data_IF_154053556013
#
_entry.id   IF_154053556013
#
_cell.length_a   1.000
_cell.length_b   1.000
_cell.length_c   1.000
_cell.angle_alpha   90.00
_cell.angle_beta   90.00
_cell.angle_gamma   90.00
#
_symmetry.space_group_name_H-M   'P 1'
#
loop_
_entity.id
_entity.type
_entity.pdbx_description
1 polymer ?
#
# COMPACT_ATOMS: atom_id res chain seq x y z
N UNK A 1 -41.22 3.63 -11.42
CA UNK A 1 -40.07 3.44 -10.39
C UNK A 1 -39.80 4.28 -9.58
N UNK A 2 -38.74 5.36 -9.46
CA UNK A 2 -39.09 6.66 -8.82
C UNK A 2 -39.50 7.30 -8.17
N UNK A 3 -40.59 7.34 -9.10
CA UNK A 3 -42.04 8.00 -8.65
C UNK A 3 -42.99 7.10 -7.67
N UNK A 4 -43.29 5.83 -7.47
CA UNK A 4 -43.60 4.91 -6.85
C UNK A 4 -42.63 4.83 -5.68
N UNK A 5 -41.83 4.63 -5.41
CA UNK A 5 -40.68 4.88 -4.45
C UNK A 5 -41.06 5.88 -3.46
N UNK A 6 -40.95 7.22 -3.87
CA UNK A 6 -41.27 8.53 -3.68
C UNK A 6 -42.74 8.70 -2.74
N UNK A 7 -43.76 7.88 -3.39
CA UNK A 7 -45.10 7.55 -2.39
C UNK A 7 -44.73 6.82 -1.65
N UNK A 8 -44.09 5.04 -1.93
CA UNK A 8 -44.27 4.36 -0.51
C UNK A 8 -43.04 4.90 0.45
N UNK A 9 -42.23 6.08 0.33
CA UNK A 9 -41.72 6.78 1.36
C UNK A 9 -42.43 7.50 1.73
N UNK A 10 -43.30 8.19 1.31
CA UNK A 10 -43.73 9.76 1.84
C UNK A 10 -44.45 9.62 3.38
N UNK A 11 -44.34 10.16 3.99
CA UNK A 11 -44.87 10.46 5.50
C UNK A 11 -43.98 9.21 6.30
N UNK A 12 -42.99 8.72 6.12
CA UNK A 12 -41.79 8.41 6.99
C UNK A 12 -40.62 9.04 6.56
N UNK A 13 -40.32 9.86 8.14
CA UNK A 13 -39.25 10.48 7.86
C UNK A 13 -37.85 10.03 7.82
N UNK A 14 -38.17 8.80 8.77
CA UNK A 14 -36.84 7.48 8.54
C UNK A 14 -36.53 7.38 7.02
N UNK A 15 -37.39 6.52 6.39
CA UNK A 15 -36.88 6.48 4.90
C UNK A 15 -36.86 7.48 4.07
N UNK A 16 -37.54 8.52 4.23
CA UNK A 16 -37.00 10.26 3.53
C UNK A 16 -35.86 10.83 3.62
N UNK A 17 -34.89 10.29 5.12
CA UNK A 17 -34.11 10.56 5.03
C UNK A 17 -32.72 9.83 4.19
N UNK A 18 -32.86 8.70 4.51
CA UNK A 18 -32.37 7.75 3.82
C UNK A 18 -32.41 7.72 2.20
N UNK A 19 -33.32 8.28 1.55
CA UNK A 19 -33.49 8.44 0.20
C UNK A 19 -32.70 9.51 0.09
N UNK A 20 -32.96 10.49 0.84
CA UNK A 20 -31.93 11.84 0.54
C UNK A 20 -30.49 11.68 0.79
N UNK A 21 -29.80 11.05 1.56
CA UNK A 21 -28.72 10.26 1.83
C UNK A 21 -28.20 8.99 0.52
N UNK A 22 -28.85 8.37 0.42
CA UNK A 22 -28.65 7.36 -1.15
C UNK A 22 -28.49 8.39 -2.38
N UNK A 23 -29.46 10.02 -2.59
CA UNK A 23 -29.53 10.39 -3.28
C UNK A 23 -28.05 11.36 -3.37
N UNK A 24 -27.74 11.92 -2.66
CA UNK A 24 -26.62 12.21 -2.16
C UNK A 24 -24.95 11.48 -2.32
N UNK A 25 -25.17 10.55 -2.21
CA UNK A 25 -24.31 9.48 -2.65
C UNK A 25 -23.99 8.85 -4.21
N UNK A 26 -25.16 9.50 -4.92
CA UNK A 26 -25.16 9.30 -6.29
C UNK A 26 -26.04 7.65 -6.59
N UNK A 27 -26.58 6.97 -5.43
CA UNK A 27 -27.09 5.65 -5.25
C UNK A 27 -27.71 5.04 -6.03
N UNK A 28 -28.80 6.47 -6.40
CA UNK A 28 -29.94 5.99 -7.17
C UNK A 28 -30.07 6.78 -8.47
N UNK A 29 -28.65 6.92 -8.83
CA UNK A 29 -28.23 7.08 -9.99
C UNK A 29 -28.10 6.15 -11.18
N UNK A 30 -27.94 4.66 -10.37
CA UNK A 30 -27.94 3.32 -10.99
C UNK A 30 -29.02 2.75 -10.63
N UNK A 31 -29.86 1.72 -12.43
CA UNK A 31 -30.74 0.83 -11.99
C UNK A 31 -30.52 -0.24 -10.29
N UNK A 32 -29.04 -0.84 -10.23
CA UNK A 32 -28.70 -1.46 -8.89
C UNK A 32 -28.98 -0.72 -7.84
N UNK A 33 -28.36 0.63 -7.53
CA UNK A 33 -28.94 1.43 -6.47
C UNK A 33 -30.31 1.13 -5.86
N UNK A 34 -31.24 1.71 -7.09
CA UNK A 34 -32.47 2.32 -7.29
C UNK A 34 -33.51 0.57 -6.13
N UNK A 35 -32.71 -0.42 -7.01
CA UNK A 35 -33.68 -2.09 -6.64
C UNK A 35 -33.25 -2.03 -5.48
N UNK A 36 -32.06 -1.73 -5.24
CA UNK A 36 -31.51 -1.76 -3.53
C UNK A 36 -32.02 -0.86 -2.46
N UNK A 37 -32.46 0.35 -2.76
CA UNK A 37 -32.75 1.22 -1.86
C UNK A 37 -34.62 0.42 -1.90
N UNK A 38 -35.52 0.24 -3.20
CA UNK A 38 -36.85 -0.34 -2.99
C UNK A 38 -36.81 -1.55 -1.92
N UNK A 39 -35.43 -2.33 -2.06
CA UNK A 39 -35.81 -3.53 -1.00
C UNK A 39 -35.00 -3.14 0.30
N UNK A 40 -34.66 -2.00 0.34
CA UNK A 40 -34.49 -1.68 1.69
C UNK A 40 -36.04 -1.03 2.69
N UNK A 41 -36.82 -0.29 1.32
CA UNK A 41 -37.53 0.19 1.67
C UNK A 41 -38.81 -0.53 2.30
N UNK A 42 -39.04 -1.76 1.35
CA UNK A 42 -39.94 -2.94 1.28
C UNK A 42 -39.80 -3.62 2.81
N UNK A 43 -38.13 -3.91 3.47
CA UNK A 43 -37.42 -4.48 4.78
C UNK A 43 -38.13 -3.65 5.60
N UNK A 44 -37.98 -2.36 5.51
CA UNK A 44 -38.26 -1.45 6.91
C UNK A 44 -40.04 -1.09 7.19
N UNK A 45 -40.65 -1.62 5.48
CA UNK A 45 -41.69 -1.35 6.00
C UNK A 45 -42.72 -2.83 6.53
N UNK A 46 -41.83 -3.81 6.32
CA UNK A 46 -42.06 -5.39 7.06
C UNK A 46 -41.68 -5.11 8.22
N UNK A 47 -40.87 -4.40 8.79
CA UNK A 47 -40.82 -4.27 10.17
C UNK A 47 -41.59 -3.79 10.85
N UNK A 48 -42.34 -2.93 10.59
CA UNK A 48 -43.39 -1.90 10.76
C UNK A 48 -44.46 -2.23 10.83
N UNK A 49 -45.27 -3.33 9.99
CA UNK A 49 -46.32 -3.82 9.59
C UNK A 49 -46.13 -5.30 10.57
N UNK A 50 -44.90 -5.67 10.90
CA UNK A 50 -45.08 -7.61 11.54
C UNK A 50 -44.90 -8.71 10.76
N UNK A 51 -44.76 -8.78 9.31
CA UNK A 51 -44.60 -9.10 8.35
C UNK A 51 -43.40 -10.02 7.89
N UNK A 52 -43.34 -11.35 8.20
CA UNK A 52 -41.66 -12.21 8.25
C UNK A 52 -40.75 -12.14 6.98
N UNK A 53 -41.63 -11.82 6.06
CA UNK A 53 -41.21 -11.89 4.60
C UNK A 53 -39.80 -11.01 3.95
N UNK A 54 -39.25 -10.05 4.67
CA UNK A 54 -38.27 -8.88 4.11
C UNK A 54 -36.88 -9.58 4.65
N UNK A 55 -36.23 -10.64 3.67
CA UNK A 55 -34.75 -10.67 3.19
C UNK A 55 -34.51 -9.30 3.49
N UNK A 56 -33.52 -8.90 4.60
CA UNK A 56 -32.50 -7.45 4.72
C UNK A 56 -32.08 -7.55 3.26
N UNK A 57 -31.85 -6.24 2.19
CA UNK A 57 -31.06 -6.30 0.93
C UNK A 57 -29.97 -6.82 1.07
N UNK A 58 -29.04 -6.54 2.12
CA UNK A 58 -27.45 -6.73 2.26
C UNK A 58 -27.41 -7.87 3.01
N UNK A 59 -28.35 -8.83 3.27
CA UNK A 59 -27.87 -10.56 4.22
C UNK A 59 -28.23 -11.38 3.12
N UNK A 60 -27.30 -12.15 2.01
CA UNK A 60 -27.41 -13.14 1.54
C UNK A 60 -27.42 -14.17 2.77
N UNK A 61 -27.97 -15.30 2.52
CA UNK A 61 -28.16 -16.25 3.56
C UNK A 61 -26.61 -17.09 3.46
N UNK A 62 -25.40 -17.17 2.56
CA UNK A 62 -24.64 -17.95 2.49
C UNK A 62 -23.40 -17.23 2.49
N UNK A 63 -23.52 -15.80 2.64
CA UNK A 63 -21.77 -15.54 2.95
C UNK A 63 -21.66 -15.06 4.61
N UNK A 64 -21.64 -16.25 4.90
CA UNK A 64 -20.57 -16.07 6.61
C UNK A 64 -19.42 -14.90 6.89
N UNK A 65 -19.90 -13.95 7.69
CA UNK A 65 -18.54 -13.03 7.86
C UNK A 65 -17.72 -13.73 8.09
N UNK A 66 -16.12 -13.51 7.50
CA UNK A 66 -15.34 -14.17 7.76
C UNK A 66 -14.35 -13.55 8.53
N UNK A 67 -15.01 -12.61 9.49
CA UNK A 67 -14.50 -12.05 10.62
C UNK A 67 -15.58 -11.68 11.46
N UNK A 68 -15.25 -12.73 12.49
CA UNK A 68 -16.52 -12.26 13.92
C UNK A 68 -15.88 -12.26 14.95
N UNK A 69 -16.48 -11.16 16.05
CA UNK A 69 -16.41 -11.29 17.46
C UNK A 69 -17.59 -12.38 18.19
N UNK A 70 -17.23 -13.11 19.17
CA UNK A 70 -18.19 -13.71 19.65
C UNK A 70 -19.11 -12.52 20.06
N UNK A 71 -20.42 -13.02 20.29
CA UNK A 71 -21.80 -11.65 20.66
C UNK A 71 -21.74 -11.39 22.00
N UNK A 72 -21.34 -10.24 22.04
CA UNK A 72 -21.78 -9.87 23.60
C UNK A 72 -22.99 -9.19 24.50
N UNK A 73 -23.38 -9.92 25.38
CA UNK A 73 -25.04 -9.72 26.33
C UNK A 73 -24.57 -8.26 26.87
N UNK A 74 -25.34 -6.98 26.28
CA UNK A 74 -25.95 -5.98 27.11
C UNK A 74 -26.64 -6.29 28.20
N UNK A 75 -25.70 -5.79 29.65
CA UNK A 75 -26.55 -6.12 30.91
C UNK A 75 -27.12 -5.35 31.64
N UNK A 76 -26.15 -3.56 31.48
CA UNK A 76 -26.70 -2.99 32.23
C UNK A 76 -27.61 -2.24 32.27
N UNK A 77 -29.03 -2.53 33.08
CA UNK A 77 -29.56 -2.41 32.79
C UNK A 77 -31.13 -2.33 31.58
N UNK A 78 -30.38 -2.85 30.85
CA UNK A 78 -30.92 -3.26 29.37
C UNK A 78 -31.50 -4.86 29.29
N UNK A 79 -31.18 -5.52 30.71
CA UNK A 79 -31.08 -7.24 30.64
C UNK A 79 -32.23 -7.67 30.48
N UNK A 80 -33.71 -7.24 30.55
CA UNK A 80 -35.15 -8.17 29.94
C UNK A 80 -35.11 -8.26 28.89
N UNK A 81 -34.17 -7.74 27.59
CA UNK A 81 -34.52 -8.19 26.50
C UNK A 81 -33.27 -9.05 25.59
N UNK A 82 -32.66 -9.48 26.61
CA UNK A 82 -30.98 -10.15 26.00
C UNK A 82 -31.25 -9.41 24.90
N UNK A 83 -30.27 -8.44 24.53
CA UNK A 83 -29.88 -8.00 23.39
C UNK A 83 -28.93 -8.25 23.06
N UNK A 84 -28.02 -8.78 21.92
CA UNK A 84 -26.67 -9.21 21.79
C UNK A 84 -26.11 -7.81 20.98
N UNK A 85 -24.83 -7.55 21.27
CA UNK A 85 -24.03 -7.07 20.60
C UNK A 85 -23.05 -7.80 19.69
N UNK A 86 -22.94 -7.68 18.03
CA UNK A 86 -22.13 -8.23 17.12
C UNK A 86 -21.09 -6.84 16.27
N UNK A 87 -19.83 -8.19 16.38
CA UNK A 87 -19.23 -7.21 15.74
C UNK A 87 -18.48 -7.82 14.56
N UNK A 88 -18.68 -7.55 13.46
CA UNK A 88 -17.59 -8.45 12.06
C UNK A 88 -17.56 -8.00 10.98
N UNK A 89 -16.78 -8.15 10.28
CA UNK A 89 -15.96 -7.71 8.73
C UNK A 89 -16.58 -8.09 7.51
N UNK A 90 -17.90 -7.50 6.83
CA UNK A 90 -18.52 -8.46 5.57
C UNK A 90 -18.35 -6.92 4.59
N UNK A 91 -18.28 -7.93 3.34
CA UNK A 91 -18.15 -6.71 2.28
C UNK A 91 -17.18 -5.39 1.93
N UNK A 92 -15.58 -5.50 2.94
CA UNK A 92 -14.51 -4.43 2.79
C UNK A 92 -15.54 -3.51 3.69
N UNK A 93 -16.47 -3.68 4.73
CA UNK A 93 -16.78 -2.32 5.60
C UNK A 93 -17.25 -3.50 7.00
N UNK A 94 -17.29 -2.80 7.97
CA UNK A 94 -17.10 -3.04 9.40
C UNK A 94 -18.62 -2.84 9.76
N UNK A 95 -19.13 -3.85 10.11
CA UNK A 95 -20.46 -3.82 11.07
C UNK A 95 -21.00 -4.43 12.45
N UNK A 96 -21.76 -3.11 13.02
CA UNK A 96 -21.98 -3.85 14.56
C UNK A 96 -23.40 -3.60 14.42
N UNK A 97 -24.17 -4.71 15.01
CA UNK A 97 -25.39 -4.88 15.25
C UNK A 97 -25.45 -5.56 15.97
N UNK A 98 -26.95 -5.10 16.82
CA UNK A 98 -27.45 -5.55 18.47
C UNK A 98 -28.86 -6.35 17.11
N UNK A 99 -29.02 -7.71 18.41
CA UNK A 99 -30.12 -8.43 18.01
C UNK A 99 -30.44 -9.06 19.08
N UNK A 100 -31.97 -9.16 19.09
CA UNK A 100 -32.76 -9.49 20.21
C UNK A 100 -33.21 -11.03 19.94
N UNK A 101 -32.43 -12.43 20.37
CA UNK A 101 -32.60 -13.59 20.11
C UNK A 101 -31.73 -13.83 18.56
N UNK A 102 -32.83 -13.99 17.69
CA UNK A 102 -32.44 -14.33 16.47
C UNK A 102 -32.62 -12.77 15.35
N UNK A 103 -33.29 -12.28 16.15
CA UNK A 103 -33.53 -10.99 15.15
C UNK A 103 -32.58 -9.99 15.12
N UNK A 104 -31.94 -9.28 14.17
CA UNK A 104 -31.16 -7.75 14.31
C UNK A 104 -32.06 -7.05 14.15
N UNK A 105 -31.86 -6.09 15.49
CA UNK A 105 -32.46 -4.86 15.68
C UNK A 105 -32.09 -3.64 14.68
N UNK A 106 -30.68 -3.68 15.33
CA UNK A 106 -29.92 -2.07 14.40
C UNK A 106 -28.87 -3.15 13.92
N UNK A 107 -28.77 -2.45 12.32
CA UNK A 107 -27.28 -3.05 12.11
C UNK A 107 -26.71 -1.66 11.48
N UNK A 108 -25.56 -1.45 11.73
CA UNK A 108 -24.66 0.09 11.35
C UNK A 108 -23.59 -0.46 10.61
N UNK A 109 -23.69 -0.14 9.49
CA UNK A 109 -22.62 -0.32 8.55
C UNK A 109 -21.53 0.47 8.40
N UNK A 110 -20.51 0.51 8.08
CA UNK A 110 -19.43 1.58 8.51
C UNK A 110 -17.82 1.36 7.84
N UNK A 111 -17.40 1.61 6.82
CA UNK A 111 -16.09 1.75 5.95
C UNK A 111 -14.62 2.04 7.47
N UNK A 112 -15.02 1.92 8.65
CA UNK A 112 -13.66 2.20 9.35
C UNK A 112 -14.11 1.00 10.90
N UNK A 113 -12.93 1.04 11.43
CA UNK A 113 -13.17 -0.09 12.23
C UNK A 113 -14.17 0.49 13.39
N UNK A 114 -14.75 0.06 13.61
CA UNK A 114 -15.61 0.18 15.15
C UNK A 114 -15.03 0.66 16.35
N UNK A 115 -13.95 0.17 16.64
CA UNK A 115 -12.99 0.78 17.90
C UNK A 115 -11.84 2.31 17.32
N UNK A 116 -12.56 2.21 16.18
CA UNK A 116 -12.04 4.05 15.67
C UNK A 116 -12.92 4.65 15.19
N UNK A 117 -13.76 4.46 15.37
CA UNK A 117 -15.20 5.23 14.68
C UNK A 117 -15.83 6.31 15.89
N UNK A 118 -15.37 7.56 16.48
CA UNK A 118 -15.68 7.81 17.95
C UNK A 118 -17.09 8.81 17.73
N UNK A 119 -17.82 8.21 16.43
CA UNK A 119 -19.24 8.43 16.14
C UNK A 119 -20.16 7.07 16.61
N UNK A 120 -19.61 5.81 16.89
CA UNK A 120 -20.47 4.89 16.82
C UNK A 120 -21.25 4.44 17.88
N UNK A 121 -20.48 4.59 18.98
CA UNK A 121 -21.24 4.71 20.35
C UNK A 121 -22.48 5.66 20.22
N UNK A 122 -22.20 7.11 19.73
CA UNK A 122 -23.57 7.84 19.88
C UNK A 122 -24.71 7.43 19.24
N UNK A 123 -24.34 6.89 17.72
CA UNK A 123 -25.17 6.46 16.92
C UNK A 123 -25.94 5.14 17.43
N UNK A 124 -24.86 4.16 18.04
CA UNK A 124 -25.95 3.17 18.66
C UNK A 124 -26.97 3.26 19.81
N UNK A 125 -26.64 4.28 20.32
CA UNK A 125 -26.89 5.11 21.55
C UNK A 125 -28.79 5.70 20.90
N UNK A 126 -28.08 6.70 20.04
CA UNK A 126 -29.66 7.08 19.29
C UNK A 126 -30.63 5.78 19.00
N UNK A 127 -29.92 4.57 18.22
CA UNK A 127 -31.00 3.33 17.48
C UNK A 127 -31.48 3.16 18.71
N UNK A 128 -30.66 2.69 20.21
CA UNK A 128 -31.31 1.80 20.86
C UNK A 128 -32.39 2.39 21.44
N UNK A 129 -32.30 3.95 21.91
CA UNK A 129 -33.35 4.59 22.32
C UNK A 129 -34.55 4.89 21.49
N UNK A 130 -34.42 4.71 20.05
CA UNK A 130 -35.63 4.36 19.20
C UNK A 130 -36.47 3.36 19.42
N UNK A 131 -35.74 2.08 19.13
CA UNK A 131 -36.21 0.71 19.50
C UNK A 131 -37.06 0.86 20.71
N UNK A 132 -36.22 1.27 21.79
CA UNK A 132 -36.81 0.98 22.88
C UNK A 132 -36.61 2.42 23.83
N UNK A 133 -37.70 3.33 23.51
CA UNK A 133 -37.78 4.20 24.17
C UNK A 133 -37.82 4.38 26.24
N UNK A 134 -38.44 2.92 26.54
CA UNK A 134 -38.43 3.25 27.60
C UNK A 134 -36.85 3.15 28.81
N UNK A 135 -35.66 2.86 27.84
CA UNK A 135 -34.15 2.76 28.84
C UNK A 135 -33.94 4.31 28.38
N UNK A 136 -33.52 4.92 29.53
CA UNK A 136 -32.37 5.62 29.40
C UNK A 136 -31.45 6.23 28.86
N UNK A 137 -31.40 7.26 27.84
CA UNK A 137 -30.06 7.82 27.46
C UNK A 137 -28.87 7.51 28.02
N UNK A 138 -28.88 7.50 29.08
CA UNK A 138 -27.98 7.60 29.92
C UNK A 138 -27.22 6.39 30.22
N UNK A 139 -27.96 5.17 30.76
CA UNK A 139 -27.87 3.71 30.63
C UNK A 139 -27.31 3.66 29.86
N UNK A 140 -27.95 3.45 28.46
CA UNK A 140 -27.14 2.85 26.90
C UNK A 140 -25.94 3.71 26.89
N UNK A 141 -25.60 4.75 27.27
CA UNK A 141 -24.54 4.91 26.90
C UNK A 141 -23.16 4.68 27.77
N UNK A 142 -23.79 4.57 28.89
CA UNK A 142 -22.80 3.93 30.38
C UNK A 142 -22.68 2.53 29.93
N UNK A 143 -23.83 1.92 29.55
CA UNK A 143 -23.63 0.56 29.13
C UNK A 143 -22.83 -0.23 27.56
N UNK A 144 -23.02 1.30 26.56
CA UNK A 144 -22.12 0.91 25.09
C UNK A 144 -20.81 1.42 25.95
N UNK A 145 -20.24 2.12 26.93
CA UNK A 145 -19.26 2.68 26.72
C UNK A 145 -18.07 1.42 27.56
N UNK A 146 -19.08 1.22 28.79
CA UNK A 146 -18.29 -0.01 29.54
C UNK A 146 -17.91 -1.67 28.59
N UNK A 147 -19.20 -1.80 27.57
CA UNK A 147 -18.64 -2.85 26.50
C UNK A 147 -17.86 -3.08 25.34
N UNK A 148 -17.96 -1.46 24.97
CA UNK A 148 -16.87 -1.03 23.98
C UNK A 148 -15.51 -0.98 24.33
N UNK A 149 -15.24 -0.45 25.72
CA UNK A 149 -14.12 -0.77 26.86
C UNK A 149 -13.34 -2.19 27.01
N UNK A 150 -14.39 -2.51 27.20
CA UNK A 150 -14.10 -4.26 27.61
C UNK A 150 -13.42 -4.73 26.27
N UNK A 151 -14.27 -4.50 25.08
CA UNK A 151 -14.14 -5.30 23.73
C UNK A 151 -12.58 -4.61 23.21
N UNK A 152 -12.67 -3.96 23.41
CA UNK A 152 -11.24 -2.93 22.74
C UNK A 152 -10.23 -3.88 23.40
N UNK A 153 -10.09 -4.47 24.73
CA UNK A 153 -9.26 -4.87 25.59
C UNK A 153 -9.02 -6.63 25.68
N UNK A 154 -10.07 -7.03 24.84
CA UNK A 154 -10.20 -8.70 24.57
C UNK A 154 -9.29 -9.31 23.71
N UNK A 155 -8.89 -10.16 23.79
CA UNK A 155 -8.40 -10.84 22.84
C UNK A 155 -9.02 -11.46 21.33
N UNK A 156 -10.62 -10.74 21.42
CA UNK A 156 -10.96 -11.11 20.54
C UNK A 156 -11.04 -10.06 19.47
N UNK A 157 -10.59 -8.84 19.92
CA UNK A 157 -10.62 -7.57 19.61
C UNK A 157 -9.07 -8.17 17.96
N UNK A 158 -8.41 -8.52 18.92
CA UNK A 158 -6.90 -8.77 18.67
C UNK A 158 -6.92 -9.26 17.19
N UNK A 159 -7.93 -10.64 16.99
CA UNK A 159 -8.18 -11.36 15.71
C UNK A 159 -9.21 -11.09 15.13
N UNK A 160 -9.76 -9.95 15.37
CA UNK A 160 -11.00 -8.88 14.86
C UNK A 160 -10.39 -8.11 13.49
N UNK A 161 -10.18 -8.33 12.22
CA UNK A 161 -9.65 -7.99 10.99
C UNK A 161 -10.56 -7.68 10.19
N UNK A 162 -10.13 -7.00 9.21
CA UNK A 162 -10.85 -6.29 8.44
C UNK A 162 -11.09 -7.51 6.70
N UNK A 163 -12.01 -7.66 6.12
CA UNK A 163 -12.00 -8.39 4.86
C UNK A 163 -11.35 -8.27 3.81
N UNK A 164 -10.76 -7.00 3.84
CA UNK A 164 -9.68 -6.61 2.85
C UNK A 164 -8.37 -7.22 3.41
N UNK A 165 -7.89 -7.06 4.40
CA UNK A 165 -6.52 -7.77 5.44
C UNK A 165 -6.69 -9.31 5.00
N UNK A 166 -7.52 -9.86 5.12
CA UNK A 166 -7.55 -11.22 5.15
C UNK A 166 -7.54 -11.59 3.81
N UNK A 167 -8.29 -10.98 2.58
CA UNK A 167 -8.12 -11.05 1.46
C UNK A 167 -6.42 -10.85 0.92
N UNK A 168 -6.02 -10.58 1.86
CA UNK A 168 -4.28 -9.94 1.29
C UNK A 168 -3.54 -11.10 1.63
N UNK A 169 -3.89 -11.71 2.70
CA UNK A 169 -3.21 -12.78 3.57
C UNK A 169 -3.80 -14.26 3.29
N UNK A 170 -5.41 -14.38 2.80
CA UNK A 170 -5.21 -15.38 1.86
C UNK A 170 -4.44 -15.81 0.61
N UNK A 171 -4.18 -14.43 -0.05
CA UNK A 171 -3.62 -14.63 -1.34
C UNK A 171 -2.14 -14.42 -1.42
N UNK A 172 -1.58 -14.25 0.04
CA UNK A 172 -0.26 -14.01 0.31
C UNK A 172 0.37 -15.85 0.32
N UNK A 173 1.27 -15.98 -0.52
CA UNK A 173 1.84 -17.41 -0.73
C UNK A 173 3.01 -17.37 0.26
N UNK A 174 3.80 -16.73 0.30
CA UNK A 174 5.08 -16.76 0.86
C UNK A 174 5.56 -14.86 0.42
N UNK A 175 6.28 -14.33 2.03
CA UNK A 175 6.96 -13.68 1.80
C UNK A 175 8.48 -13.79 2.00
N UNK A 176 9.33 -12.98 1.23
CA UNK A 176 11.12 -12.97 1.17
C UNK A 176 11.39 -11.41 1.33
N UNK A 177 12.33 -11.74 2.29
CA UNK A 177 13.24 -10.27 2.49
C UNK A 177 14.46 -10.71 1.76
N UNK A 178 14.44 -10.24 0.70
CA UNK A 178 15.80 -10.44 -0.67
C UNK A 178 16.52 -9.46 0.08
N UNK A 179 17.89 -10.06 0.70
CA UNK A 179 19.30 -9.49 1.21
C UNK A 179 19.97 -8.92 -0.07
N UNK A 180 19.34 -7.50 -0.48
CA UNK A 180 19.66 -6.97 -1.31
C UNK A 180 20.26 -5.58 -0.94
N UNK A 181 20.72 -4.57 -1.21
CA UNK A 181 21.31 -3.31 -0.64
C UNK A 181 20.47 -2.30 -2.09
N UNK A 182 19.65 -1.72 -1.40
CA UNK A 182 18.61 -1.68 -0.48
C UNK A 182 18.07 -3.06 -0.34
N UNK A 183 17.51 -3.84 0.58
CA UNK A 183 16.71 -4.58 1.08
C UNK A 183 15.09 -4.61 0.44
N UNK A 184 14.86 -5.64 -0.33
CA UNK A 184 13.65 -5.61 -1.00
C UNK A 184 12.67 -6.95 -0.38
N UNK A 185 11.66 -6.43 -0.10
CA UNK A 185 10.54 -7.00 0.38
C UNK A 185 9.82 -7.92 -1.00
N UNK A 186 9.51 -9.03 -1.19
CA UNK A 186 9.07 -9.81 -2.27
C UNK A 186 8.28 -10.70 -1.38
N UNK A 187 6.96 -10.09 -2.17
CA UNK A 187 5.67 -10.75 -1.60
C UNK A 187 4.74 -11.70 -2.72
N UNK A 188 4.77 -13.18 -2.66
CA UNK A 188 4.69 -14.15 -3.86
C UNK A 188 3.17 -14.06 -3.28
N UNK A 189 2.54 -13.78 -4.09
CA UNK A 189 0.92 -14.29 -4.11
C UNK A 189 0.52 -15.56 -4.65
N UNK A 190 -0.54 -16.19 -4.46
CA UNK A 190 -0.87 -17.56 -4.63
C UNK A 190 -1.14 -17.45 -6.33
N UNK A 191 -0.91 -18.24 -7.34
CA UNK A 191 -0.98 -18.32 -8.69
C UNK A 191 0.57 -17.75 -9.85
N UNK A 192 1.79 -17.52 -8.67
CA UNK A 192 3.35 -17.17 -8.89
C UNK A 192 3.37 -15.75 -9.48
N UNK A 193 2.16 -14.87 -8.95
CA UNK A 193 2.33 -12.97 -9.14
C UNK A 193 3.44 -12.77 -7.74
N UNK A 194 3.74 -11.64 -8.16
CA UNK A 194 4.93 -10.85 -6.91
C UNK A 194 4.62 -9.17 -6.97
N UNK A 195 4.91 -9.12 -5.71
CA UNK A 195 4.59 -7.40 -5.76
C UNK A 195 6.57 -7.24 -4.46
N UNK A 196 6.68 -6.26 -4.98
CA UNK A 196 8.17 -5.60 -4.94
C UNK A 196 8.17 -4.33 -3.57
N UNK A 197 8.99 -4.67 -2.87
CA UNK A 197 8.50 -3.07 -2.22
C UNK A 197 10.18 -2.94 -1.24
N UNK A 198 10.24 -1.99 -1.15
CA UNK A 198 11.87 -1.84 -1.07
C UNK A 198 11.39 -1.73 0.90
N UNK A 199 12.29 -1.76 1.72
CA UNK A 199 12.04 -1.58 3.10
C UNK A 199 11.40 0.21 3.32
N UNK A 200 11.90 1.10 2.30
CA UNK A 200 11.07 2.34 2.75
C UNK A 200 9.75 2.33 2.17
N UNK A 201 9.84 1.72 1.29
CA UNK A 201 8.10 1.48 1.19
C UNK A 201 7.18 0.99 2.24
N UNK A 202 7.77 0.37 2.61
CA UNK A 202 6.99 -0.34 3.96
C UNK A 202 7.40 0.26 5.06
N UNK A 203 8.10 0.49 5.39
CA UNK A 203 8.45 1.58 6.58
C UNK A 203 7.79 3.16 7.04
N UNK A 204 7.41 3.56 5.21
CA UNK A 204 6.67 4.82 5.54
C UNK A 204 4.79 4.24 5.38
N UNK A 205 4.50 2.55 4.93
CA UNK A 205 3.13 2.75 5.25
C UNK A 205 3.03 3.76 3.87
N UNK A 206 3.02 3.47 2.67
CA UNK A 206 2.68 4.15 1.61
C UNK A 206 1.35 3.68 0.59
N UNK A 207 0.34 4.19 1.15
CA UNK A 207 -0.92 3.45 0.51
C UNK A 207 -0.87 3.35 -0.83
N UNK A 208 -0.51 4.23 -1.28
CA UNK A 208 -0.79 4.79 -3.10
C UNK A 208 0.49 3.32 -3.75
N UNK A 209 1.25 3.35 -3.19
CA UNK A 209 2.44 2.17 -3.79
C UNK A 209 2.21 1.02 -3.74
N UNK A 210 1.23 0.46 -2.37
CA UNK A 210 0.66 -1.02 -2.19
C UNK A 210 -0.48 -1.13 -3.72
N UNK A 211 -0.98 0.13 -3.60
CA UNK A 211 -2.54 0.37 -4.22
C UNK A 211 -2.03 -0.06 -5.46
N UNK A 212 -1.20 0.39 -6.17
CA UNK A 212 -0.61 0.81 -7.53
C UNK A 212 -0.30 -1.06 -8.03
N UNK A 213 1.05 -1.71 -7.03
CA UNK A 213 1.32 -2.59 -7.34
C UNK A 213 -0.12 -4.11 -7.80
N UNK A 214 -0.97 -3.83 -6.79
CA UNK A 214 -2.31 -4.74 -6.11
C UNK A 214 -2.98 -4.16 -8.04
N UNK A 215 -3.08 -3.30 -8.02
CA UNK A 215 -3.91 -3.25 -9.13
C UNK A 215 -3.57 -3.34 -10.41
N UNK A 216 -2.33 -3.65 -10.56
CA UNK A 216 -1.41 -4.51 -11.64
C UNK A 216 -1.39 -5.52 -11.77
N UNK A 217 -1.44 -6.03 -10.36
CA UNK A 217 -1.08 -7.20 -10.63
C UNK A 217 -3.10 -7.92 -10.74
N UNK A 218 -3.94 -7.08 -9.99
CA UNK A 218 -5.08 -8.62 -9.93
C UNK A 218 -5.94 -7.91 -10.70
N UNK A 219 -5.65 -6.33 -11.66
CA UNK A 219 -6.68 -5.74 -12.23
C UNK A 219 -7.84 -5.33 -11.36
N UNK A 220 -7.76 -5.10 -10.04
CA UNK A 220 -8.64 -4.55 -9.09
C UNK A 220 -8.26 -3.69 -7.67
N UNK A 221 -9.08 -2.98 -7.41
CA UNK A 221 -8.57 -2.45 -6.22
C UNK A 221 -8.62 -2.52 -4.83
N UNK A 222 -7.30 -2.38 -4.23
CA UNK A 222 -7.46 -3.12 -2.93
C UNK A 222 -8.53 -2.92 -1.79
N UNK A 223 -8.98 -1.00 -1.83
CA UNK A 223 -9.86 -0.78 -0.80
C UNK A 223 -8.85 -0.51 0.65
N UNK A 224 -7.93 -1.32 0.74
CA UNK A 224 -7.98 -0.94 2.19
C UNK A 224 -8.07 0.70 2.59
N UNK A 225 -7.85 0.91 3.99
CA UNK A 225 -8.23 2.42 4.38
C UNK A 225 -7.13 2.43 6.00
N UNK A 226 -7.02 3.33 6.25
CA UNK A 226 -6.19 3.45 7.56
C UNK A 226 -4.99 2.72 7.93
N UNK A 227 -5.39 2.07 9.13
CA UNK A 227 -5.03 0.82 9.88
C UNK A 227 -4.98 -0.77 9.31
N UNK A 228 -5.96 -0.66 8.17
CA UNK A 228 -5.21 -2.12 6.73
C UNK A 228 -4.25 -1.89 6.01
N UNK A 229 -3.66 -0.94 6.03
CA UNK A 229 -2.58 -0.84 5.20
C UNK A 229 -1.02 -1.38 6.54
N UNK A 230 -1.35 -0.56 7.43
CA UNK A 230 -0.31 -0.91 9.01
C UNK A 230 -0.40 -2.48 8.93
N UNK A 231 -1.67 -3.41 8.90
CA UNK A 231 -1.93 -4.59 9.55
C UNK A 231 -1.29 -5.21 8.32
N UNK A 232 -1.87 -5.16 6.69
CA UNK A 232 -0.84 -5.60 6.08
C UNK A 232 0.65 -5.84 5.63
N UNK A 233 1.12 -4.96 6.18
CA UNK A 233 2.49 -4.96 6.30
C UNK A 233 3.17 -5.48 7.22
N UNK A 234 2.51 -5.32 8.32
CA UNK A 234 3.00 -5.85 9.80
C UNK A 234 2.95 -7.59 9.59
N UNK A 235 1.91 -7.57 9.25
CA UNK A 235 1.72 -9.25 8.39
C UNK A 235 2.99 -9.43 7.55
N UNK A 236 2.88 -8.99 6.20
CA UNK A 236 3.97 -8.92 5.58
C UNK A 236 5.57 -9.04 6.38
N UNK A 237 5.92 -8.20 6.92
CA UNK A 237 7.16 -7.98 7.73
C UNK A 237 7.30 -9.28 8.83
N UNK A 238 6.08 -9.37 9.31
CA UNK A 238 6.37 -11.47 10.12
C UNK A 238 6.53 -12.19 9.87
N UNK A 239 5.77 -12.36 8.49
CA UNK A 239 6.02 -13.87 7.87
C UNK A 239 7.23 -13.54 6.77
N UNK A 240 7.88 -12.62 6.77
CA UNK A 240 9.21 -12.17 6.00
C UNK A 240 10.38 -13.75 6.30
N UNK A 241 10.74 -14.17 5.03
CA UNK A 241 12.15 -15.41 5.20
C UNK A 241 13.37 -14.13 5.21
N UNK A 242 14.49 -14.44 5.52
CA UNK A 242 15.67 -14.24 4.33
C UNK A 242 15.65 -15.00 3.47
N UNK A 243 16.43 -14.79 1.73
CA UNK A 243 17.16 -15.69 1.14
C UNK A 243 18.22 -14.47 0.16
N UNK A 244 18.45 -15.55 -0.45
CA UNK A 244 20.26 -14.79 -1.44
C UNK A 244 19.13 -13.89 -2.38
N UNK A 245 19.12 -13.18 -3.05
CA UNK A 245 19.15 -12.40 -4.11
C UNK A 245 18.88 -13.24 -5.06
N UNK A 246 17.21 -13.64 -5.68
CA UNK A 246 17.26 -14.77 -6.44
C UNK A 246 17.47 -13.66 -8.10
N UNK A 247 18.96 -13.27 -7.97
CA UNK A 247 19.45 -12.71 -9.65
C UNK A 247 18.38 -11.65 -10.27
N UNK A 248 17.19 -11.10 -9.44
CA UNK A 248 17.18 -10.01 -9.96
C UNK A 248 18.19 -8.75 -9.81
N UNK A 249 18.61 -8.41 -11.40
CA UNK A 249 19.76 -7.49 -11.53
C UNK A 249 19.13 -6.13 -10.52
N UNK A 250 19.92 -5.44 -9.91
CA UNK A 250 19.93 -4.16 -9.29
C UNK A 250 19.34 -3.44 -9.95
N UNK A 251 18.34 -2.60 -9.76
CA UNK A 251 17.25 -0.92 -10.04
C UNK A 251 18.56 -0.45 -10.61
N UNK A 252 19.71 -0.69 -10.50
CA UNK A 252 20.64 0.37 -10.63
C UNK A 252 22.15 -0.49 -11.81
N UNK A 253 21.35 -1.84 -11.82
CA UNK A 253 22.46 -2.49 -13.08
C UNK A 253 22.46 -1.95 -14.81
N UNK A 254 20.91 -1.35 -14.56
CA UNK A 254 20.96 -1.09 -16.20
C UNK A 254 21.43 0.19 -16.16
N UNK A 255 21.21 0.89 -14.78
CA UNK A 255 21.80 2.21 -14.96
C UNK A 255 23.38 2.00 -15.07
N UNK A 256 24.01 1.46 -14.72
CA UNK A 256 25.86 0.76 -14.34
C UNK A 256 25.83 0.36 -15.96
N UNK A 257 25.22 -0.33 -16.75
CA UNK A 257 25.17 -0.86 -17.88
C UNK A 257 25.46 -0.19 -18.80
N UNK A 258 24.12 1.39 -18.92
CA UNK A 258 23.98 2.13 -19.39
C UNK A 258 25.23 3.25 -19.62
N UNK A 259 26.02 3.43 -18.45
CA UNK A 259 27.26 3.75 -17.94
C UNK A 259 28.20 3.28 -18.70
N UNK A 260 28.31 2.29 -18.46
CA UNK A 260 29.33 1.39 -19.35
C UNK A 260 29.60 1.81 -20.70
N UNK A 261 28.37 1.54 -20.99
CA UNK A 261 27.95 1.71 -22.89
C UNK A 261 28.48 3.07 -23.33
N UNK A 262 28.07 3.97 -22.48
CA UNK A 262 28.65 5.70 -22.82
C UNK A 262 30.27 5.74 -22.48
N UNK A 263 30.62 5.56 -21.46
CA UNK A 263 31.99 5.42 -21.27
C UNK A 263 32.86 4.73 -22.15
N UNK A 264 32.20 3.69 -22.25
CA UNK A 264 33.41 2.47 -23.39
C UNK A 264 33.29 3.17 -24.96
N UNK A 265 32.77 4.38 -25.27
CA UNK A 265 32.97 4.65 -26.58
C UNK A 265 33.73 6.00 -26.54
N UNK A 266 34.42 6.53 -25.34
CA UNK A 266 34.74 8.12 -25.28
C UNK A 266 36.78 7.51 -24.82
N UNK A 267 37.35 8.72 -25.51
CA UNK A 267 38.82 8.52 -25.47
C UNK A 267 39.16 8.64 -24.13
N UNK A 268 39.93 7.66 -24.20
CA UNK A 268 40.85 7.64 -22.49
C UNK A 268 41.99 8.20 -22.66
N UNK A 269 41.92 9.04 -21.74
CA UNK A 269 43.40 10.34 -21.58
C UNK A 269 44.00 10.19 -20.52
N UNK A 270 45.24 10.25 -20.16
CA UNK A 270 45.99 10.23 -19.01
C UNK A 270 45.99 11.82 -18.62
N UNK A 271 45.80 12.86 -19.64
CA UNK A 271 45.66 14.13 -19.27
C UNK A 271 44.26 14.47 -18.54
N UNK A 272 44.57 14.79 -17.65
CA UNK A 272 43.49 15.66 -16.06
C UNK A 272 42.66 16.85 -17.47
N UNK A 273 43.01 17.46 -18.40
CA UNK A 273 42.26 18.63 -19.44
C UNK A 273 41.21 18.34 -20.16
N UNK A 274 41.68 16.92 -20.25
CA UNK A 274 40.60 15.95 -21.20
C UNK A 274 39.34 15.45 -20.55
N UNK A 275 39.16 15.89 -19.05
CA UNK A 275 37.67 15.56 -18.44
C UNK A 275 37.02 16.64 -19.01
N UNK A 276 37.46 18.06 -19.75
CA UNK A 276 36.54 18.94 -20.42
C UNK A 276 36.38 18.41 -21.69
N UNK A 277 37.50 17.93 -22.77
CA UNK A 277 37.49 17.99 -24.03
C UNK A 277 36.64 16.02 -24.30
N UNK A 278 36.71 15.51 -23.40
CA UNK A 278 36.61 13.83 -23.67
C UNK A 278 35.63 13.25 -22.22
N UNK A 279 35.18 14.15 -21.63
CA UNK A 279 34.64 13.72 -20.24
C UNK A 279 35.17 12.71 -19.60
N UNK A 280 36.60 12.26 -19.90
CA UNK A 280 37.14 10.89 -19.33
C UNK A 280 38.37 10.82 -18.51
N UNK A 281 39.04 11.37 -17.60
CA UNK A 281 40.07 10.75 -17.29
C UNK A 281 41.05 10.06 -16.17
N UNK A 282 41.61 8.99 -16.66
CA UNK A 282 42.71 7.95 -16.18
C UNK A 282 43.76 8.93 -15.24
N UNK A 283 43.39 9.26 -13.65
CA UNK A 283 44.01 9.38 -12.58
C UNK A 283 45.94 9.08 -12.70
N UNK A 284 45.61 7.56 -12.76
CA UNK A 284 46.90 6.85 -12.87
C UNK A 284 47.24 5.58 -13.62
N UNK A 285 48.67 5.06 -13.62
CA UNK A 285 48.36 4.02 -14.75
C UNK A 285 47.69 2.93 -14.46
N UNK A 286 47.05 1.96 -15.50
CA UNK A 286 45.80 0.95 -15.57
C UNK A 286 46.72 0.02 -14.51
N UNK A 287 45.66 -1.12 -13.94
CA UNK A 287 46.00 -1.96 -13.41
C UNK A 287 46.61 -1.94 -11.92
N UNK A 288 47.10 -0.40 -11.43
CA UNK A 288 48.17 -0.19 -10.29
C UNK A 288 46.94 -0.32 -9.33
N UNK A 289 47.19 -0.20 -8.04
CA UNK A 289 46.66 -0.45 -6.44
C UNK A 289 46.32 0.76 -6.49
N UNK A 290 45.15 0.86 -6.32
CA UNK A 290 44.49 2.64 -6.46
C UNK A 290 44.03 3.44 -7.80
N UNK A 291 43.84 2.68 -8.96
CA UNK A 291 43.62 3.66 -10.02
C UNK A 291 42.38 4.01 -10.46
N UNK A 292 41.90 5.41 -11.03
CA UNK A 292 40.33 5.93 -10.68
C UNK A 292 40.70 6.14 -11.85
N UNK A 293 39.41 5.51 -12.43
CA UNK A 293 38.55 6.59 -13.74
C UNK A 293 37.29 7.19 -13.47
N UNK A 294 38.21 9.11 -13.62
CA UNK A 294 37.00 9.73 -13.75
C UNK A 294 36.11 9.85 -14.89
N UNK A 295 34.96 10.56 -14.48
CA UNK A 295 34.02 10.46 -15.22
C UNK A 295 33.39 11.40 -15.45
N UNK A 296 32.51 12.47 -16.18
CA UNK A 296 32.04 13.35 -15.92
C UNK A 296 30.64 14.10 -15.47
N UNK A 297 30.09 14.29 -14.62
CA UNK A 297 28.97 14.04 -13.66
C UNK A 297 27.52 14.26 -14.91
N UNK A 298 28.20 15.09 -15.57
CA UNK A 298 27.02 15.07 -16.66
C UNK A 298 26.65 13.80 -17.42
N UNK A 299 27.30 13.22 -17.90
CA UNK A 299 27.19 11.71 -18.25
C UNK A 299 26.79 11.09 -17.50
N UNK A 300 26.88 11.00 -16.24
CA UNK A 300 26.09 9.75 -15.44
C UNK A 300 24.74 11.09 -15.44
N UNK A 301 24.02 11.90 -15.19
CA UNK A 301 23.72 12.68 -14.97
C UNK A 301 22.08 12.44 -15.87
N UNK A 302 22.92 12.15 -17.23
CA UNK A 302 22.05 12.13 -18.61
C UNK A 302 22.01 10.35 -19.03
N UNK A 303 22.51 9.96 -18.42
CA UNK A 303 21.99 8.26 -18.07
C UNK A 303 20.52 7.92 -17.02
N UNK A 304 21.22 8.62 -16.33
CA UNK A 304 19.96 8.68 -14.91
C UNK A 304 18.76 9.42 -15.74
N UNK A 305 18.34 9.99 -16.39
CA UNK A 305 17.19 11.03 -16.89
C UNK A 305 16.77 10.00 -18.07
N UNK A 306 17.49 9.91 -18.65
CA UNK A 306 17.44 8.67 -19.73
C UNK A 306 16.42 7.36 -19.15
N UNK A 307 16.70 7.40 -18.26
CA UNK A 307 15.94 5.97 -17.10
C UNK A 307 14.73 6.32 -16.58
N UNK A 308 14.59 7.56 -16.48
CA UNK A 308 13.42 8.24 -15.47
C UNK A 308 13.86 8.13 -14.19
N UNK A 309 15.03 8.48 -13.52
CA UNK A 309 15.46 8.37 -12.41
C UNK A 309 16.16 9.93 -11.82
N UNK A 310 16.32 10.11 -10.94
CA UNK A 310 16.83 11.04 -10.08
C UNK A 310 18.03 11.24 -10.00
N UNK A 311 18.79 12.35 -10.53
CA UNK A 311 20.51 12.79 -10.89
C UNK A 311 21.29 12.82 -9.47
N UNK A 312 19.98 12.99 -8.20
CA UNK A 312 20.98 13.24 -6.92
C UNK A 312 20.06 12.40 -5.87
N UNK A 313 19.92 10.76 -6.32
CA UNK A 313 19.60 9.57 -5.42
C UNK A 313 20.73 9.13 -4.76
N UNK A 314 20.87 9.23 -3.87
CA UNK A 314 22.06 8.75 -2.84
C UNK A 314 22.46 7.92 -3.17
N UNK A 315 21.45 6.37 -3.30
CA UNK A 315 21.41 4.96 -3.26
C UNK A 315 22.09 4.62 -4.57
N UNK A 316 22.36 5.32 -5.16
CA UNK A 316 23.06 4.64 -6.49
C UNK A 316 24.39 4.72 -6.00
N UNK A 317 25.07 6.09 -5.68
CA UNK A 317 26.56 6.01 -5.65
C UNK A 317 26.81 4.75 -4.20
N UNK A 318 25.53 4.97 -3.36
CA UNK A 318 26.51 3.67 -2.06
C UNK A 318 26.60 2.59 -2.78
N UNK A 319 25.43 1.78 -3.80
CA UNK A 319 25.31 0.83 -4.51
C UNK A 319 26.74 0.57 -5.06
N UNK A 320 27.42 1.09 -6.20
CA UNK A 320 28.39 1.64 -6.61
C UNK A 320 29.53 1.33 -5.60
N UNK A 321 30.11 2.21 -4.71
CA UNK A 321 30.59 1.82 -4.08
C UNK A 321 31.18 0.09 -3.58
N UNK A 322 30.00 -0.17 -2.76
CA UNK A 322 29.37 -1.47 -2.43
C UNK A 322 29.73 -2.54 -3.16
N UNK A 323 29.74 -2.53 -4.78
CA UNK A 323 29.93 -3.48 -5.86
C UNK A 323 31.66 -3.37 -6.14
N UNK A 324 32.13 -2.86 -5.64
CA UNK A 324 33.66 -1.75 -6.21
C UNK A 324 33.32 -1.59 -7.50
N UNK A 325 32.63 -1.17 -7.85
CA UNK A 325 32.40 0.08 -9.43
C UNK A 325 32.77 1.53 -9.05
N UNK A 326 32.30 2.03 -8.33
CA UNK A 326 33.02 3.18 -7.59
C UNK A 326 33.85 3.00 -6.98
N UNK A 327 35.07 3.74 -7.11
CA UNK A 327 36.42 3.86 -6.22
C UNK A 327 35.78 5.24 -5.18
N UNK A 328 35.66 6.33 -5.64
CA UNK A 328 35.18 7.98 -5.35
C UNK A 328 34.28 8.36 -5.41
N UNK A 329 33.17 8.81 -4.89
CA UNK A 329 32.11 9.69 -5.19
C UNK A 329 32.43 11.06 -6.10
N UNK A 330 30.93 11.67 -6.26
CA UNK A 330 30.99 12.84 -7.26
C UNK A 330 32.13 14.13 -6.53
N UNK A 331 33.11 13.92 -7.17
CA UNK A 331 34.10 15.37 -6.41
C UNK A 331 34.22 16.87 -7.59
N UNK A 332 34.64 17.68 -6.55
CA UNK A 332 35.17 18.74 -7.73
C UNK A 332 36.41 18.60 -7.91
N UNK A 333 36.73 18.96 -9.26
CA UNK A 333 37.90 18.84 -10.13
C UNK A 333 38.37 20.20 -10.77
N UNK A 334 39.27 20.98 -10.04
CA UNK A 334 39.86 22.03 -10.71
C UNK A 334 40.91 21.87 -11.80
N UNK A 335 40.29 22.47 -13.17
CA UNK A 335 41.30 22.56 -14.33
C UNK A 335 41.49 24.27 -14.85
N UNK A 336 42.15 24.03 -15.76
CA UNK A 336 42.89 25.49 -15.90
C UNK A 336 41.34 26.42 -16.67
N UNK A 337 40.29 25.06 -17.41
CA UNK A 337 39.11 26.11 -17.63
C UNK A 337 38.10 25.89 -16.93
N UNK A 338 38.19 25.96 -15.08
CA UNK A 338 36.91 26.18 -14.95
C UNK A 338 36.81 25.06 -13.58
N UNK A 339 35.99 24.46 -13.55
CA UNK A 339 35.86 23.27 -11.80
C UNK A 339 34.01 22.50 -12.85
N UNK A 340 34.61 20.96 -12.69
CA UNK A 340 33.56 20.28 -12.70
C UNK A 340 33.53 19.27 -11.94
N UNK A 341 32.34 18.51 -11.77
CA UNK A 341 32.52 17.78 -10.88
C UNK A 341 32.68 16.50 -11.73
N UNK A 342 32.93 15.36 -10.90
CA UNK A 342 33.37 14.19 -11.83
C UNK A 342 33.37 13.08 -10.60
N UNK A 343 32.82 11.50 -10.98
CA UNK A 343 32.94 10.39 -10.30
C UNK A 343 33.73 8.95 -10.76
N UNK A 344 34.53 8.92 -9.38
CA UNK A 344 35.58 8.23 -9.71
C UNK A 344 35.39 6.64 -9.62
N UNK A 345 35.56 6.03 -11.12
CA UNK A 345 35.13 4.45 -11.39
C UNK A 345 36.15 3.49 -11.03
N UNK A 346 35.95 2.23 -10.91
CA UNK A 346 37.21 1.53 -10.83
C UNK A 346 37.77 1.56 -12.95
N UNK A 347 39.14 1.32 -12.72
CA UNK A 347 39.57 1.44 -14.65
C UNK A 347 38.45 -0.22 -14.98
N UNK A 348 38.13 -0.87 -14.40
CA UNK A 348 37.67 -2.37 -14.83
C UNK A 348 36.13 -2.19 -15.54
N UNK A 349 35.51 -0.90 -15.34
CA UNK A 349 34.54 -0.72 -16.23
C UNK A 349 34.84 -0.83 -18.12
N UNK A 350 36.24 -0.50 -18.11
CA UNK A 350 36.08 -1.07 -19.31
C UNK A 350 37.69 -2.43 -19.75
N UNK A 351 37.11 -3.07 -19.54
CA UNK A 351 37.93 -4.48 -19.31
C UNK A 351 38.96 -4.54 -20.20
N UNK A 352 38.53 -4.50 -21.75
CA UNK A 352 38.82 -4.88 -23.53
C UNK A 352 39.82 -3.61 -23.26
N UNK A 353 40.21 -2.94 -22.92
CA UNK A 353 41.11 -1.76 -23.07
C UNK A 353 42.40 -1.67 -22.25
N UNK A 354 41.96 -2.71 -21.29
CA UNK A 354 43.53 -2.60 -20.08
C UNK A 354 43.86 -3.91 -20.25
N UNK A 355 44.63 -4.74 -21.20
CA UNK A 355 45.43 -6.02 -20.82
C UNK A 355 45.92 -5.92 -19.79
N UNK A 356 46.38 -7.32 -19.38
CA UNK A 356 47.22 -7.93 -18.19
C UNK A 356 48.48 -7.17 -18.24
N UNK A 357 48.79 -6.79 -19.61
CA UNK A 357 50.38 -6.70 -19.51
C UNK A 357 50.39 -5.20 -19.93
N UNK A 358 49.20 -4.05 -19.46
CA UNK A 358 49.71 -2.90 -18.77
C UNK A 358 49.71 -1.69 -19.77
N UNK A 359 49.59 -2.36 -21.49
CA UNK A 359 49.45 -1.53 -22.70
C UNK A 359 47.91 -1.39 -23.21
N UNK A 360 47.33 -0.03 -22.88
CA UNK A 360 46.20 0.37 -23.67
C UNK A 360 46.65 -0.09 -24.88
N UNK A 361 45.70 -0.47 -25.55
CA UNK A 361 45.53 -0.43 -27.35
C UNK A 361 45.18 1.21 -27.61
N UNK A 362 45.83 2.49 -27.44
CA UNK A 362 45.60 3.56 -27.88
C UNK A 362 44.79 3.63 -29.49
N UNK A 363 43.68 3.76 -29.41
CA UNK A 363 43.52 4.16 -30.65
C UNK A 363 43.68 5.95 -30.50
N UNK A 364 44.74 6.10 -31.38
CA UNK A 364 45.26 7.29 -31.55
C UNK A 364 44.16 8.28 -32.50
N UNK A 365 43.31 8.71 -32.66
CA UNK A 365 43.12 9.96 -33.92
C UNK A 365 44.78 9.83 -34.53
N UNK A 366 44.43 9.19 -35.62
CA UNK A 366 45.42 9.61 -36.89
C UNK A 366 44.87 10.50 -37.66
N UNK A 367 45.19 11.94 -37.45
CA UNK A 367 45.09 13.27 -38.38
C UNK A 367 44.94 12.36 -39.96
N UNK A 368 43.98 12.12 -40.81
CA UNK A 368 44.23 12.75 -42.33
C UNK A 368 44.23 13.75 -42.54
N UNK A 369 45.44 14.29 -42.40
CA UNK A 369 45.56 15.46 -43.31
C UNK A 369 46.56 15.64 -44.38
#
# INVERSE_FOLDING_TARGET
>A
MEAELLNLIRGNPELESRYASHHEEGRLDTPEGVQTFEAEVRHHLSLVTGEEDGEHPYLKRNDAPISRMPPVILQGGLGAEMLKLSIFSERRQWVTEISQGERTIIRVVRGVSPFNDPRLIGRLKIEIGRCFPLFKTTVILEELNRVFDGLINSPDAEKLTSEVVLRVIDRTERVWRELYKPPVYVIEMKGKKTLYFSASDLAKCQPLRINEQWMALFNEQLGARGRDFEEIIDYWISEAREREAAGIPSIYEPVFEEIVKMVSVLPISKEKINLVTHGIWLESEPNTDGAVLWVRSDIISKVMRSLGKSDSDPNMANYLIEEGKLKERSRVHRIERGTLRAWGFSPDIRPDEFSEDGTAEFQGCEDRG
#
